data_IF_655437663226
#
_entry.id   IF_655437663226
#
_cell.length_a   1.000
_cell.length_b   1.000
_cell.length_c   1.000
_cell.angle_alpha   90.00
_cell.angle_beta   90.00
_cell.angle_gamma   90.00
#
_symmetry.space_group_name_H-M   'P 1'
#
loop_
_entity.id
_entity.type
_entity.pdbx_description
1 polymer ?
#
# COMPACT_ATOMS: atom_id res chain seq x y z
N UNK A 1 -17.03 11.99 -15.66
CA UNK A 1 -16.36 10.61 -15.35
C UNK A 1 -14.71 11.22 -13.99
N UNK A 2 -15.09 11.95 -12.94
CA UNK A 2 -14.08 12.24 -12.10
C UNK A 2 -15.01 11.77 -10.66
N UNK A 3 -15.93 12.03 -10.65
CA UNK A 3 -16.92 11.66 -9.35
C UNK A 3 -16.69 10.48 -8.56
N UNK A 4 -16.96 9.35 -10.02
CA UNK A 4 -16.40 7.97 -9.49
C UNK A 4 -15.07 7.62 -8.99
N UNK A 5 -13.96 8.13 -9.37
CA UNK A 5 -12.40 7.52 -9.19
C UNK A 5 -12.49 8.27 -7.69
N UNK A 6 -13.13 9.82 -6.83
CA UNK A 6 -12.95 10.28 -5.98
C UNK A 6 -13.91 9.53 -4.74
N UNK A 7 -14.93 9.05 -5.10
CA UNK A 7 -15.53 8.18 -4.13
C UNK A 7 -14.99 6.72 -4.00
N UNK A 8 -14.08 6.33 -4.84
CA UNK A 8 -13.83 4.49 -4.62
C UNK A 8 -12.22 4.72 -4.40
N UNK A 9 -11.64 5.85 -4.30
CA UNK A 9 -10.86 6.49 -3.33
C UNK A 9 -10.89 6.64 -2.28
N UNK A 10 -11.48 7.76 -1.67
CA UNK A 10 -12.25 7.35 0.17
C UNK A 10 -12.56 6.41 0.78
N UNK A 11 -13.72 5.54 -0.20
CA UNK A 11 -13.23 3.85 -0.02
C UNK A 11 -12.64 3.01 0.55
N UNK A 12 -11.43 3.11 -0.39
CA UNK A 12 -10.80 2.22 0.01
C UNK A 12 -9.64 2.80 0.68
N UNK A 13 -9.40 4.33 1.28
CA UNK A 13 -8.09 4.99 2.28
C UNK A 13 -9.40 4.82 3.35
N UNK A 14 -10.62 4.38 3.57
CA UNK A 14 -11.50 3.87 4.94
C UNK A 14 -11.48 2.70 5.27
N UNK A 15 -11.45 2.13 3.78
CA UNK A 15 -10.99 0.33 4.37
C UNK A 15 -9.80 0.13 4.97
N UNK A 16 -8.68 0.73 4.05
CA UNK A 16 -7.23 0.13 4.27
C UNK A 16 -6.89 0.86 6.04
N UNK A 17 -7.47 2.04 6.49
CA UNK A 17 -7.50 2.55 7.90
C UNK A 17 -8.29 1.51 8.85
N UNK A 18 -9.56 1.09 8.09
CA UNK A 18 -9.58 0.27 8.95
C UNK A 18 -9.16 -1.38 9.47
N UNK A 19 -8.48 -1.91 7.79
CA UNK A 19 -7.50 -3.05 7.98
C UNK A 19 -6.26 -2.59 9.10
N UNK A 20 -5.56 -1.41 8.77
CA UNK A 20 -4.74 -1.07 9.10
C UNK A 20 -4.31 -1.55 10.85
N UNK A 21 -4.98 -1.87 11.67
CA UNK A 21 -5.52 -2.10 12.44
C UNK A 21 -5.59 -3.40 13.02
N UNK A 22 -5.92 -4.53 11.87
CA UNK A 22 -6.00 -6.17 11.61
C UNK A 22 -4.91 -6.78 11.78
N UNK A 23 -4.53 -7.75 12.87
CA UNK A 23 -3.54 -8.75 12.48
C UNK A 23 -3.59 -8.99 10.83
N UNK A 24 -2.48 -9.53 10.81
CA UNK A 24 -2.02 -9.82 9.13
C UNK A 24 -2.07 -8.52 8.09
N UNK A 25 -2.40 -7.63 8.14
CA UNK A 25 -2.18 -6.04 7.39
C UNK A 25 -1.05 -5.67 7.80
N UNK A 26 -0.39 -5.16 6.58
CA UNK A 26 0.96 -4.28 6.68
C UNK A 26 0.58 -3.44 5.44
N UNK A 27 0.63 -2.22 6.01
CA UNK A 27 0.98 -0.64 5.18
C UNK A 27 2.08 -0.19 5.36
N UNK A 28 2.74 0.04 4.06
CA UNK A 28 4.59 0.59 4.33
C UNK A 28 4.22 2.04 3.53
N UNK A 29 4.86 2.85 3.28
CA UNK A 29 4.84 4.04 3.45
C UNK A 29 6.21 4.79 2.40
N UNK A 30 6.13 4.92 1.66
CA UNK A 30 7.67 5.71 1.30
C UNK A 30 7.35 7.08 1.69
N UNK A 31 8.52 7.81 1.79
CA UNK A 31 8.20 9.04 2.47
C UNK A 31 9.60 10.04 1.52
N UNK A 32 9.92 11.20 1.06
CA UNK A 32 10.61 11.64 0.18
C UNK A 32 10.52 13.12 0.90
N UNK A 33 11.35 14.05 1.70
CA UNK A 33 10.76 15.40 2.10
C UNK A 33 10.10 15.87 2.81
N UNK A 34 9.26 14.23 3.65
CA UNK A 34 8.62 14.79 4.41
C UNK A 34 6.88 14.74 3.87
N UNK A 35 7.05 14.78 2.93
CA UNK A 35 5.72 14.14 1.88
C UNK A 35 5.52 12.41 1.26
N UNK A 36 4.34 11.87 1.71
CA UNK A 36 4.28 10.68 1.36
C UNK A 36 4.43 10.31 -0.69
N UNK A 37 5.01 9.78 -1.34
CA UNK A 37 5.22 9.67 -2.46
C UNK A 37 5.14 8.10 -3.39
N UNK A 38 4.49 7.17 -1.96
CA UNK A 38 4.37 5.61 -2.38
C UNK A 38 3.80 4.90 -1.15
N UNK A 39 2.96 3.82 -1.58
CA UNK A 39 2.10 3.20 -0.56
C UNK A 39 2.17 1.76 -0.95
N UNK A 40 2.60 0.83 -0.19
CA UNK A 40 2.11 -0.40 -0.10
C UNK A 40 1.36 -0.74 0.76
N UNK A 41 0.35 -1.57 0.53
CA UNK A 41 -0.73 -2.99 1.46
C UNK A 41 -0.41 -4.17 0.93
N UNK A 42 0.13 -4.95 1.87
CA UNK A 42 -0.09 -6.30 1.71
C UNK A 42 -0.72 -7.24 2.59
N UNK A 43 -1.10 -8.32 2.84
CA UNK A 43 -2.19 -8.98 3.91
C UNK A 43 -1.32 -10.15 3.48
N UNK A 44 -1.03 -10.68 5.09
CA UNK A 44 0.07 -11.84 5.43
C UNK A 44 -1.56 -12.96 5.88
N UNK A 45 -1.13 -14.20 4.69
CA UNK A 45 -2.18 -15.25 5.20
C UNK A 45 -1.13 -16.24 5.96
N UNK A 46 -1.79 -17.73 6.43
CA UNK A 46 -1.48 -18.98 6.14
C UNK A 46 -2.26 -19.16 5.30
N UNK A 47 -0.98 -20.45 3.85
CA UNK A 47 -1.72 -20.74 2.94
C UNK A 47 -1.44 -22.41 3.17
N UNK A 48 -2.95 -23.05 3.91
CA UNK A 48 -3.19 -23.87 3.80
C UNK A 48 -2.94 -25.18 2.39
N UNK A 49 -2.59 -24.82 1.21
CA UNK A 49 -2.32 -25.43 -0.23
C UNK A 49 -0.88 -26.12 0.23
N UNK A 50 0.03 -24.91 0.48
CA UNK A 50 1.46 -24.73 0.46
C UNK A 50 1.93 -24.92 1.95
N UNK A 51 1.09 -24.96 3.27
CA UNK A 51 1.78 -24.95 3.98
C UNK A 51 2.88 -24.07 4.79
N UNK A 52 2.43 -22.86 4.47
CA UNK A 52 2.89 -21.78 4.25
C UNK A 52 2.78 -20.35 5.07
N UNK A 53 3.27 -19.47 5.06
CA UNK A 53 3.06 -18.09 5.65
C UNK A 53 3.08 -17.26 4.37
N UNK A 54 2.32 -16.55 3.87
CA UNK A 54 2.33 -16.19 2.59
C UNK A 54 1.57 -14.57 3.11
N UNK A 55 2.25 -13.75 1.88
CA UNK A 55 1.60 -12.33 1.61
C UNK A 55 0.92 -12.10 0.20
N UNK A 56 0.14 -11.60 0.33
CA UNK A 56 -0.92 -11.07 -0.74
C UNK A 56 -0.27 -9.44 -0.95
N UNK A 57 0.21 -8.61 -2.44
CA UNK A 57 -0.46 -7.51 -2.52
C UNK A 57 -1.72 -6.57 -2.89
N UNK A 58 -2.54 -5.98 -2.00
CA UNK A 58 -3.37 -5.41 -2.49
C UNK A 58 -3.38 -3.87 -2.74
N UNK A 59 -2.25 -2.91 -2.82
CA UNK A 59 -2.03 -2.19 -3.12
C UNK A 59 -0.93 -1.86 -3.49
N UNK A 60 -0.48 -1.37 -4.37
CA UNK A 60 1.23 -0.29 -4.76
C UNK A 60 0.75 0.55 -5.19
N UNK A 61 1.27 1.37 -5.03
CA UNK A 61 0.77 3.12 -5.66
C UNK A 61 2.43 4.00 -5.66
N UNK A 62 2.95 4.77 -6.51
CA UNK A 62 3.62 5.20 -6.28
C UNK A 62 3.14 6.86 -7.34
N UNK A 63 3.63 7.77 -6.69
CA UNK A 63 3.52 8.92 -7.68
C UNK A 63 4.31 9.33 -8.83
N UNK A 64 3.36 9.38 -9.91
CA UNK A 64 3.87 10.15 -11.22
C UNK A 64 5.71 9.81 -11.28
N UNK A 65 5.63 11.05 -11.04
CA UNK A 65 6.90 12.06 -10.37
C UNK A 65 8.06 10.75 -10.19
N UNK A 66 7.89 10.12 -9.52
CA UNK A 66 8.85 9.00 -8.89
C UNK A 66 8.46 7.84 -9.64
N UNK A 67 7.43 6.95 -10.25
CA UNK A 67 7.77 6.18 -11.04
C UNK A 67 9.35 5.75 -11.82
N UNK A 68 9.64 4.65 -11.92
CA UNK A 68 11.02 4.14 -12.56
C UNK A 68 12.05 5.10 -11.92
N UNK A 69 11.98 5.41 -10.69
CA UNK A 69 13.13 5.60 -10.08
C UNK A 69 12.73 4.64 -8.92
N UNK A 70 14.03 3.85 -8.79
CA UNK A 70 14.19 3.21 -7.55
C UNK A 70 14.16 4.15 -6.19
N UNK A 71 13.10 3.91 -5.17
CA UNK A 71 12.94 4.58 -4.25
C UNK A 71 14.20 4.27 -3.14
N UNK A 72 15.45 5.05 -3.26
CA UNK A 72 16.24 4.17 -2.43
C UNK A 72 16.28 4.86 -1.06
N UNK A 73 16.33 3.54 0.15
CA UNK A 73 16.43 4.02 1.41
C UNK A 73 17.45 5.13 1.43
N UNK A 74 17.06 6.56 1.48
CA UNK A 74 18.12 7.17 2.34
C UNK A 74 18.95 8.08 1.31
N UNK A 75 18.25 8.67 0.09
CA UNK A 75 18.81 10.11 -0.65
C UNK A 75 18.74 11.15 0.29
N UNK A 76 19.39 12.25 0.25
CA UNK A 76 19.78 13.07 1.26
C UNK A 76 18.53 13.81 1.67
#
# INVERSE_FOLDING_TARGET
>A
MIYKFTRWWHGRAAAIRRVSHEEGHQVLVAELGGKVVGVLHQVFYLDMVLAGYNSHVNLLLVDEEHRGKALKKGAP
#
